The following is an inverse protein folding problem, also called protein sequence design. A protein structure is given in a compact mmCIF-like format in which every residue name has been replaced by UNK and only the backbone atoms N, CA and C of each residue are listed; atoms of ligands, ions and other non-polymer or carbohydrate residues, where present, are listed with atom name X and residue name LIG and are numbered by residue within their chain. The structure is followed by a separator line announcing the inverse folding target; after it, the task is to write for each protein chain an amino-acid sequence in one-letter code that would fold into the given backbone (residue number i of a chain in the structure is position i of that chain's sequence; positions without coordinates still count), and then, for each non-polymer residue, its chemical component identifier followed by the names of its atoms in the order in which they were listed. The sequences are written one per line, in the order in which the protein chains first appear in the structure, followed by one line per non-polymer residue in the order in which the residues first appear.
data_IF_234825502189
#
_entry.id   IF_234825502189
#
_cell.length_a   1.000
_cell.length_b   1.000
_cell.length_c   1.000
_cell.angle_alpha   90.00
_cell.angle_beta   90.00
_cell.angle_gamma   90.00
#
_symmetry.space_group_name_H-M   'P 1'
#
loop_
_entity.id
_entity.type
_entity.pdbx_description
1 polymer ?
#
# COMPACT_ATOMS: atom_id res chain seq x y z
N UNK A 1 5.75 -11.89 -12.28
CA UNK A 1 5.51 -11.83 -10.96
C UNK A 1 4.61 -11.49 -10.30
N UNK A 2 3.28 -10.66 -10.96
CA UNK A 2 1.92 -10.90 -10.89
C UNK A 2 1.05 -12.50 -11.27
N UNK A 3 1.35 -12.80 -12.40
CA UNK A 3 1.47 -13.99 -13.05
C UNK A 3 1.48 -15.46 -12.01
N UNK A 4 2.95 -15.24 -11.34
CA UNK A 4 3.14 -16.70 -10.07
C UNK A 4 2.81 -16.18 -9.39
N UNK A 5 2.37 -14.92 -8.41
CA UNK A 5 1.28 -15.13 -7.12
C UNK A 5 0.01 -15.29 -7.18
N UNK A 6 -0.56 -14.86 -9.09
CA UNK A 6 -1.64 -15.82 -9.18
C UNK A 6 -2.01 -16.86 -8.92
N UNK A 7 -0.83 -17.82 -9.03
CA UNK A 7 -0.67 -19.39 -9.75
C UNK A 7 -0.66 -19.54 -8.57
N UNK A 8 0.30 -19.36 -7.43
CA UNK A 8 0.68 -20.10 -6.17
C UNK A 8 -0.65 -19.60 -5.16
N UNK A 9 -0.92 -18.48 -5.19
CA UNK A 9 -2.16 -18.32 -4.82
C UNK A 9 -3.37 -19.51 -4.66
N UNK A 10 -3.70 -19.70 -6.20
CA UNK A 10 -4.71 -21.00 -6.50
C UNK A 10 -4.17 -22.03 -6.03
N UNK A 11 -2.72 -22.53 -5.95
CA UNK A 11 -2.39 -23.73 -5.59
C UNK A 11 -2.32 -23.80 -4.15
N UNK A 12 -2.26 -23.09 -3.20
CA UNK A 12 -2.49 -22.62 -1.60
C UNK A 12 -3.64 -22.74 -1.50
N UNK A 13 -4.72 -22.21 -2.49
CA UNK A 13 -6.36 -22.39 -2.05
C UNK A 13 -6.19 -20.89 -1.00
N UNK A 14 -5.87 -19.95 -1.41
CA UNK A 14 -5.49 -18.83 -0.22
C UNK A 14 -7.13 -17.61 -0.59
N UNK A 15 -7.16 -17.18 0.55
CA UNK A 15 -8.55 -16.73 0.71
C UNK A 15 -8.35 -15.06 0.70
N UNK A 16 -7.04 -14.66 0.84
CA UNK A 16 -6.60 -13.16 0.37
C UNK A 16 -4.96 -13.23 -0.24
N UNK A 17 -5.13 -12.36 -1.04
CA UNK A 17 -3.64 -12.14 -1.34
C UNK A 17 -3.84 -10.30 -0.69
N UNK A 18 -2.68 -10.10 -0.21
CA UNK A 18 -1.76 -8.72 0.19
C UNK A 18 -0.63 -8.11 -0.59
N UNK A 19 -1.22 -6.67 -0.90
CA UNK A 19 -0.32 -6.09 -1.90
C UNK A 19 0.34 -4.85 -1.36
N UNK A 20 1.43 -4.25 -1.48
CA UNK A 20 2.02 -2.88 -1.01
C UNK A 20 1.88 -2.21 -2.35
N UNK A 21 1.25 -1.42 -2.21
CA UNK A 21 1.30 -0.49 -3.90
C UNK A 21 2.53 1.05 -3.36
N UNK A 22 3.44 0.85 -4.17
CA UNK A 22 4.43 2.44 -4.07
C UNK A 22 3.85 3.46 -4.35
N UNK A 23 3.27 3.85 -2.87
CA UNK A 23 3.44 5.71 -2.81
C UNK A 23 3.98 6.45 -3.14
N UNK A 24 5.17 6.42 -3.72
CA UNK A 24 6.34 7.68 -3.62
C UNK A 24 5.62 8.70 -4.35
N UNK A 25 5.92 9.92 -3.20
CA UNK A 25 5.81 11.35 -3.34
C UNK A 25 5.36 11.95 -5.10
N UNK A 26 4.24 12.97 -5.68
CA UNK A 26 3.85 13.20 -6.78
C UNK A 26 2.95 12.64 -7.46
N UNK A 27 2.89 12.88 -8.91
CA UNK A 27 2.16 12.59 -9.51
C UNK A 27 1.36 10.93 -9.72
N UNK A 28 2.37 9.77 -8.87
CA UNK A 28 2.12 8.59 -8.88
C UNK A 28 0.86 8.47 -7.44
N UNK A 29 0.08 9.37 -6.95
CA UNK A 29 -0.57 9.02 -5.81
C UNK A 29 -2.01 8.52 -6.27
N UNK A 30 -1.95 8.31 -7.33
CA UNK A 30 -3.15 7.46 -8.02
C UNK A 30 -3.16 6.57 -9.11
N UNK A 31 -1.70 5.81 -9.26
CA UNK A 31 -1.54 4.57 -9.79
C UNK A 31 -0.82 3.68 -9.40
N UNK A 32 -2.18 2.74 -9.62
CA UNK A 32 -2.13 1.25 -9.25
C UNK A 32 -0.78 0.65 -10.11
N UNK A 33 -0.20 0.34 -9.40
CA UNK A 33 1.27 -0.57 -9.98
C UNK A 33 1.07 -1.47 -11.07
N UNK A 34 1.18 -2.05 -12.29
CA UNK A 34 0.93 -2.41 -13.45
C UNK A 34 0.82 -4.04 -12.44
N UNK A 35 1.70 -4.76 -12.05
CA UNK A 35 1.47 -5.65 -10.76
C UNK A 35 0.39 -6.02 -10.46
N UNK A 36 -0.14 -5.36 -9.27
CA UNK A 36 -1.27 -4.65 -8.71
C UNK A 36 -2.24 -4.79 -9.53
N UNK A 37 -2.22 -4.01 -10.45
CA UNK A 37 -3.49 -4.04 -11.69
C UNK A 37 -3.63 -5.46 -11.66
N UNK A 38 -2.56 -6.60 -12.29
CA UNK A 38 -2.72 -7.43 -12.90
C UNK A 38 -3.40 -8.19 -11.91
N UNK A 39 -3.15 -8.39 -10.87
CA UNK A 39 -3.23 -9.42 -9.76
C UNK A 39 -4.56 -8.46 -9.48
N UNK A 40 -5.39 -8.12 -8.69
CA UNK A 40 -6.76 -7.54 -8.75
C UNK A 40 -7.16 -7.83 -9.69
N UNK A 41 -7.17 -7.98 -11.06
CA UNK A 41 -7.88 -8.45 -12.17
C UNK A 41 -7.94 -9.77 -12.34
N UNK A 42 -7.02 -10.31 -11.95
CA UNK A 42 -7.01 -11.98 -12.30
C UNK A 42 -7.03 -13.26 -10.94
N UNK A 43 -7.04 -12.59 -9.68
CA UNK A 43 -6.32 -13.75 -8.53
C UNK A 43 -7.80 -14.31 -8.42
N UNK A 44 -8.14 -15.57 -8.23
CA UNK A 44 -9.23 -15.94 -7.86
C UNK A 44 -9.88 -15.77 -6.20
N UNK A 45 -9.07 -15.36 -5.29
CA UNK A 45 -9.83 -14.78 -4.13
C UNK A 45 -9.56 -13.34 -3.64
N UNK A 46 -9.63 -13.07 -2.85
CA UNK A 46 -9.97 -11.23 -2.11
C UNK A 46 -8.37 -10.91 -2.66
N UNK A 47 -8.56 -9.16 -2.35
CA UNK A 47 -6.73 -8.95 -2.76
C UNK A 47 -7.18 -7.07 -1.75
N UNK A 48 -6.04 -7.46 -1.20
CA UNK A 48 -6.25 -6.05 -0.11
C UNK A 48 -4.83 -5.14 -0.71
N UNK A 49 -4.87 -3.88 -1.21
CA UNK A 49 -3.94 -3.12 -1.38
C UNK A 49 -3.99 -2.28 -0.25
N UNK A 50 -2.37 -2.09 0.17
CA UNK A 50 -1.95 -0.93 1.45
C UNK A 50 -1.22 0.08 0.69
N UNK A 51 -1.63 1.09 0.64
CA UNK A 51 -1.19 2.13 0.17
C UNK A 51 0.08 3.04 0.88
N UNK A 52 1.12 3.21 1.19
CA UNK A 52 1.90 4.10 2.17
C UNK A 52 1.66 5.40 2.26
N UNK A 53 0.57 5.91 3.43
CA UNK A 53 0.27 7.31 3.41
C UNK A 53 1.72 7.90 3.84
N UNK A 54 2.56 8.75 3.76
CA UNK A 54 3.73 9.51 3.87
C UNK A 54 3.36 10.26 4.92
N UNK A 55 3.92 10.24 6.51
CA UNK A 55 3.21 10.95 7.34
C UNK A 55 2.95 12.47 7.25
N UNK A 56 2.62 13.35 7.27
CA UNK A 56 2.92 14.54 6.81
C UNK A 56 3.86 15.39 7.73
N UNK A 57 4.81 15.99 7.50
CA UNK A 57 6.07 16.26 8.28
C UNK A 57 5.24 17.49 9.35
N UNK A 58 4.33 18.04 8.91
CA UNK A 58 3.41 18.51 9.60
C UNK A 58 2.90 18.89 11.45
N UNK A 59 2.82 16.71 11.62
CA UNK A 59 2.50 17.09 12.59
C UNK A 59 3.69 16.46 13.61
N UNK A 60 5.05 16.50 13.32
CA UNK A 60 5.97 16.66 14.07
C UNK A 60 6.87 17.82 14.39
N UNK A 61 6.06 19.03 13.61
CA UNK A 61 6.09 20.66 14.28
C UNK A 61 5.53 21.02 15.07
N UNK A 62 3.99 19.79 15.38
CA UNK A 62 2.95 20.43 16.30
C UNK A 62 3.51 19.73 17.63
N UNK A 63 4.18 19.04 17.66
CA UNK A 63 4.42 17.84 18.90
C UNK A 63 5.72 18.56 19.76
N UNK A 64 6.50 19.67 18.57
CA UNK A 64 7.65 19.75 18.85
C UNK A 64 7.43 21.28 19.40
N UNK A 65 6.03 21.84 18.92
CA UNK A 65 5.32 23.26 19.60
C UNK A 65 5.08 23.18 21.08
N UNK A 66 4.59 21.67 21.36
CA UNK A 66 3.89 21.98 22.50
C UNK A 66 4.72 21.77 23.67
N UNK A 67 5.87 21.04 23.44
CA UNK A 67 7.12 21.24 24.65
C UNK A 67 7.57 22.25 25.03
N UNK A 68 7.32 23.22 24.22
CA UNK A 68 8.08 24.86 24.25
C UNK A 68 6.84 25.43 25.13
N UNK A 69 6.05 25.41 25.29
CA UNK A 69 4.96 26.22 26.00
C UNK A 69 4.60 25.65 27.18
N UNK A 70 5.00 24.60 28.28
CA UNK A 70 4.80 23.68 28.91
C UNK A 70 6.15 24.42 30.11
N UNK A 71 7.04 24.83 29.65
CA UNK A 71 8.27 25.32 30.96
C UNK A 71 8.06 26.80 30.89
#
# INVERSE_FOLDING_TARGET
AGEETVRVAKELKADLIVLGTHGYSGWKRFTIGSVAEYIVRQAPCAVLTIRHVERRKEDRRKLSRRKTKSK
#
